data_IF_495344767167
#
_entry.id   IF_495344767167
#
_cell.length_a   1.000
_cell.length_b   1.000
_cell.length_c   1.000
_cell.angle_alpha   90.00
_cell.angle_beta   90.00
_cell.angle_gamma   90.00
#
_symmetry.space_group_name_H-M   'P 1'
#
loop_
_entity.id
_entity.type
_entity.pdbx_description
1 polymer ?
#
# COMPACT_ATOMS: atom_id res chain seq x y z
N UNK A 1 -9.38 -26.91 -9.23
CA UNK A 1 -9.85 -25.62 -9.86
C UNK A 1 -11.07 -24.86 -9.23
N UNK A 2 -11.45 -24.44 -8.42
CA UNK A 2 -12.53 -24.39 -7.55
C UNK A 2 -13.72 -23.31 -8.54
N UNK A 3 -15.00 -23.79 -9.12
CA UNK A 3 -15.62 -22.78 -9.80
C UNK A 3 -16.02 -22.01 -8.35
N UNK A 4 -16.07 -20.63 -8.57
CA UNK A 4 -16.86 -19.98 -8.10
C UNK A 4 -18.52 -19.76 -8.17
N UNK A 5 -19.30 -21.04 -7.10
CA UNK A 5 -20.81 -20.69 -7.44
C UNK A 5 -21.42 -19.38 -7.35
N UNK A 6 -21.61 -18.45 -7.83
CA UNK A 6 -22.23 -17.22 -8.15
C UNK A 6 -21.80 -16.34 -8.69
N UNK A 7 -20.91 -16.04 -10.13
CA UNK A 7 -20.22 -15.00 -10.75
C UNK A 7 -21.34 -15.59 -11.72
N UNK A 8 -21.74 -14.56 -12.96
CA UNK A 8 -22.52 -14.56 -13.91
C UNK A 8 -21.70 -14.85 -14.96
N UNK A 9 -21.88 -15.54 -16.21
CA UNK A 9 -21.28 -15.53 -17.20
C UNK A 9 -20.17 -14.87 -18.29
N UNK A 10 -20.99 -13.40 -17.84
CA UNK A 10 -20.55 -11.69 -17.93
C UNK A 10 -19.60 -11.63 -17.57
N UNK A 11 -19.42 -11.51 -15.84
CA UNK A 11 -18.59 -11.47 -14.81
C UNK A 11 -17.29 -12.62 -15.20
N UNK A 12 -17.49 -13.68 -15.23
CA UNK A 12 -16.10 -14.61 -15.74
C UNK A 12 -15.67 -14.25 -16.82
N UNK A 13 -16.60 -13.89 -17.79
CA UNK A 13 -15.54 -13.40 -19.22
C UNK A 13 -15.02 -12.04 -19.03
N UNK A 14 -15.36 -11.28 -18.27
CA UNK A 14 -15.02 -10.43 -18.00
C UNK A 14 -13.39 -10.21 -17.24
N UNK A 15 -13.78 -11.14 -16.16
CA UNK A 15 -12.72 -11.60 -15.82
C UNK A 15 -11.15 -12.58 -16.33
N UNK A 16 -11.62 -13.03 -17.53
CA UNK A 16 -11.03 -13.56 -18.52
C UNK A 16 -10.15 -12.61 -19.41
N UNK A 17 -10.44 -11.50 -19.48
CA UNK A 17 -9.98 -10.37 -20.43
C UNK A 17 -9.13 -9.33 -19.66
N UNK A 18 -9.30 -9.42 -18.05
CA UNK A 18 -8.28 -8.31 -17.29
C UNK A 18 -6.74 -9.11 -17.99
N UNK A 19 -6.14 -8.69 -18.32
CA UNK A 19 -4.58 -8.61 -18.49
C UNK A 19 -3.58 -8.46 -16.82
N UNK A 20 -2.91 -8.96 -17.13
CA UNK A 20 -2.16 -9.20 -16.13
C UNK A 20 -2.53 -9.38 -14.59
N UNK A 21 -3.31 -10.59 -14.71
CA UNK A 21 -4.40 -11.00 -13.72
C UNK A 21 -3.08 -11.92 -13.05
N UNK A 22 -2.72 -11.01 -11.50
CA UNK A 22 -1.88 -11.75 -10.79
C UNK A 22 -2.57 -12.61 -9.47
N UNK A 23 -2.29 -14.11 -10.05
CA UNK A 23 -2.73 -15.26 -8.81
C UNK A 23 -2.25 -15.15 -7.89
N UNK A 24 -3.28 -13.93 -7.14
CA UNK A 24 -2.92 -13.59 -5.76
C UNK A 24 -2.91 -14.86 -4.66
N UNK A 25 -1.63 -15.27 -3.98
CA UNK A 25 -1.60 -16.05 -2.99
C UNK A 25 -1.40 -15.37 -1.39
N UNK A 26 -2.09 -16.59 -0.45
CA UNK A 26 -2.28 -15.72 1.24
C UNK A 26 -0.53 -15.25 1.61
N UNK A 27 0.34 -16.13 1.36
CA UNK A 27 1.88 -15.69 1.11
C UNK A 27 1.82 -14.40 0.91
N UNK A 28 1.50 -13.83 -0.08
CA UNK A 28 1.84 -12.36 -0.56
C UNK A 28 1.01 -11.54 0.47
N UNK A 29 0.73 -11.68 1.51
CA UNK A 29 0.22 -10.76 2.14
C UNK A 29 1.23 -10.18 2.94
N UNK A 30 2.32 -10.88 3.05
CA UNK A 30 3.49 -10.43 4.31
C UNK A 30 4.85 -9.08 3.03
N UNK A 31 3.94 -9.17 2.15
CA UNK A 31 5.29 -8.54 0.88
C UNK A 31 4.36 -6.91 0.68
N UNK A 32 5.39 -6.14 -0.04
CA UNK A 32 4.57 -4.77 -0.60
C UNK A 32 4.01 -5.38 -2.40
N UNK A 33 2.85 -4.98 -2.39
CA UNK A 33 2.49 -5.57 -3.26
C UNK A 33 2.10 -4.37 -4.18
N UNK A 34 2.15 -3.80 -6.05
CA UNK A 34 2.35 -2.79 -6.32
C UNK A 34 0.76 -2.42 -6.44
N UNK A 35 -0.15 -1.80 -6.68
CA UNK A 35 -1.49 -1.88 -6.72
C UNK A 35 -1.77 -0.96 -8.14
N UNK A 36 -0.62 0.07 -8.31
CA UNK A 36 -0.43 1.21 -9.35
C UNK A 36 0.75 1.47 -9.28
N UNK A 37 0.69 1.87 -10.60
CA UNK A 37 2.26 2.01 -11.13
C UNK A 37 3.25 3.22 -9.74
N UNK A 38 4.33 2.27 -9.44
CA UNK A 38 4.87 3.48 -8.28
C UNK A 38 4.35 3.67 -7.08
N UNK A 39 2.92 2.52 -6.96
CA UNK A 39 2.15 2.67 -5.65
C UNK A 39 2.53 1.12 -4.78
N UNK A 40 2.79 0.49 -3.80
CA UNK A 40 2.94 -0.23 -3.45
C UNK A 40 2.00 -0.71 -2.17
N UNK A 41 1.21 -1.40 -1.53
CA UNK A 41 0.43 -1.21 -0.62
C UNK A 41 0.93 -3.05 0.16
N UNK A 42 1.33 -2.91 1.67
CA UNK A 42 1.90 -4.17 2.40
C UNK A 42 1.56 -3.33 3.59
N UNK A 43 2.20 -5.06 4.46
CA UNK A 43 1.84 -4.75 5.42
C UNK A 43 3.63 -3.72 6.19
N UNK A 44 3.67 -3.64 7.82
CA UNK A 44 4.56 -2.78 8.42
C UNK A 44 5.71 -3.32 7.74
N UNK A 45 5.93 -4.80 7.67
CA UNK A 45 7.67 -5.33 7.96
C UNK A 45 8.53 -5.19 6.70
N UNK A 46 7.96 -4.91 5.45
CA UNK A 46 9.04 -4.32 4.05
C UNK A 46 9.46 -3.41 4.23
N UNK A 47 8.84 -2.12 5.00
CA UNK A 47 9.48 -1.03 5.54
C UNK A 47 10.24 -1.13 6.68
N UNK A 48 11.03 -2.02 6.59
CA UNK A 48 12.41 -2.12 7.43
C UNK A 48 13.41 -3.02 6.67
N UNK A 49 13.36 -3.00 5.63
CA UNK A 49 13.67 -3.53 4.63
C UNK A 49 14.85 -2.44 3.77
N UNK A 50 15.30 -2.01 3.61
CA UNK A 50 16.57 -0.72 3.45
C UNK A 50 16.07 -1.38 1.97
N UNK A 51 16.96 -2.85 1.51
CA UNK A 51 17.46 -3.30 0.14
C UNK A 51 15.76 -3.12 -0.36
N UNK A 52 15.14 -3.80 0.03
CA UNK A 52 13.58 -3.76 -0.42
C UNK A 52 13.05 -2.67 -0.86
N UNK A 53 12.80 -1.24 -0.06
CA UNK A 53 12.32 -0.05 -0.59
C UNK A 53 13.03 0.30 -1.46
N UNK A 54 14.43 0.54 -1.66
CA UNK A 54 15.75 0.77 -2.69
C UNK A 54 15.45 0.02 -3.97
N UNK A 55 15.17 -1.42 -3.93
CA UNK A 55 14.96 -2.39 -5.06
C UNK A 55 13.80 -1.98 -5.29
N UNK A 56 12.46 -1.69 -4.76
CA UNK A 56 11.15 -1.23 -5.53
C UNK A 56 11.30 0.26 -6.11
N UNK A 57 12.59 1.12 -5.72
CA UNK A 57 12.32 2.53 -6.10
C UNK A 57 11.36 3.35 -4.98
N UNK A 58 10.91 2.82 -3.91
CA UNK A 58 10.28 3.84 -2.36
C UNK A 58 11.11 4.88 -2.53
N UNK A 59 10.54 6.01 -2.51
CA UNK A 59 11.09 7.02 -1.82
C UNK A 59 10.38 7.96 -0.94
N UNK A 60 9.13 7.49 -0.43
CA UNK A 60 7.63 7.91 0.13
C UNK A 60 7.33 6.76 1.03
N UNK A 61 6.86 7.05 2.22
CA UNK A 61 6.47 5.87 3.21
C UNK A 61 5.01 6.51 4.06
N UNK A 62 4.00 5.47 3.93
CA UNK A 62 2.41 6.34 4.25
C UNK A 62 2.44 5.09 5.50
N UNK A 63 2.75 5.56 6.66
CA UNK A 63 2.53 4.52 7.83
C UNK A 63 1.03 5.03 8.58
N UNK A 64 -0.07 4.49 8.42
CA UNK A 64 -1.53 4.34 9.12
C UNK A 64 -1.04 3.56 10.16
N UNK A 65 -1.65 3.94 11.23
CA UNK A 65 -1.42 2.77 12.49
C UNK A 65 -2.03 4.07 13.88
N UNK A 66 -2.74 2.78 14.85
CA UNK A 66 -3.05 3.72 15.86
C UNK A 66 -1.81 4.08 16.58
N UNK A 67 -1.68 5.38 17.49
CA UNK A 67 -0.82 5.91 18.25
C UNK A 67 -0.22 4.72 19.22
N UNK A 68 -0.79 3.80 19.66
CA UNK A 68 -0.80 2.81 20.48
C UNK A 68 0.57 1.99 19.92
N UNK A 69 0.80 1.96 18.75
CA UNK A 69 1.34 1.06 17.91
C UNK A 69 2.27 2.68 17.29
N UNK A 70 2.43 2.96 17.70
CA UNK A 70 3.97 4.31 17.84
C UNK A 70 5.36 3.36 18.48
N UNK A 71 5.57 2.99 19.03
CA UNK A 71 6.45 2.17 19.20
C UNK A 71 7.29 1.60 17.99
N UNK A 72 6.14 1.01 17.72
CA UNK A 72 6.95 -0.15 16.45
C UNK A 72 7.59 0.84 15.25
N UNK A 73 6.30 1.77 14.73
CA UNK A 73 6.08 2.27 13.55
C UNK A 73 7.30 3.60 13.60
N UNK A 74 8.51 3.49 14.22
CA UNK A 74 8.93 4.78 14.20
C UNK A 74 9.84 4.81 12.77
N UNK A 75 9.81 5.64 12.07
CA UNK A 75 11.27 5.65 11.00
C UNK A 75 11.92 4.50 10.65
N UNK A 76 12.65 3.54 10.18
CA UNK A 76 13.66 2.94 10.27
C UNK A 76 15.27 4.06 9.23
N UNK A 77 14.94 4.36 8.72
CA UNK A 77 15.85 5.38 7.59
C UNK A 77 15.40 6.35 7.11
N UNK A 78 15.17 7.71 7.85
CA UNK A 78 14.45 9.05 8.33
C UNK A 78 15.45 9.50 7.03
N UNK A 79 16.93 9.70 7.19
CA UNK A 79 17.32 10.15 6.32
C UNK A 79 17.36 9.88 4.57
N UNK A 80 16.62 8.84 4.47
CA UNK A 80 16.97 7.35 2.80
C UNK A 80 15.42 8.11 2.50
N UNK A 81 14.64 8.19 3.04
CA UNK A 81 13.27 8.18 2.72
C UNK A 81 12.12 9.13 3.70
N UNK A 82 10.80 9.49 2.81
CA UNK A 82 10.02 10.69 3.30
C UNK A 82 9.04 9.73 4.04
N UNK A 83 8.64 10.13 5.52
CA UNK A 83 7.99 9.72 6.56
C UNK A 83 6.62 10.26 6.25
N UNK A 84 5.41 9.74 6.31
CA UNK A 84 3.99 10.52 6.75
C UNK A 84 3.21 9.13 7.59
N UNK A 85 3.24 9.66 8.73
CA UNK A 85 2.54 8.78 10.00
C UNK A 85 1.56 9.36 10.04
N UNK A 86 0.19 8.74 10.15
CA UNK A 86 -1.23 9.31 10.23
C UNK A 86 -1.66 8.18 11.52
N UNK A 87 -2.48 8.83 12.11
CA UNK A 87 -3.13 8.13 13.48
C UNK A 87 -4.38 7.69 12.89
N UNK A 88 -4.67 6.75 12.37
CA UNK A 88 -6.51 6.18 12.44
C UNK A 88 -6.46 4.80 12.94
N UNK A 89 -7.09 4.44 13.40
CA UNK A 89 -7.86 3.65 14.18
C UNK A 89 -8.55 2.52 12.97
N UNK A 90 -8.63 1.44 13.34
CA UNK A 90 -9.46 0.18 12.98
C UNK A 90 -10.25 -0.30 12.99
N UNK A 91 -11.02 1.07 12.85
CA UNK A 91 -12.57 1.02 13.95
C UNK A 91 -13.77 1.76 12.15
N UNK A 92 -14.70 1.47 12.33
CA UNK A 92 -15.82 1.51 11.95
C UNK A 92 -16.50 2.99 11.96
N UNK A 93 -16.31 3.14 12.64
CA UNK A 93 -16.77 5.08 12.86
C UNK A 93 -15.51 6.26 12.66
N UNK A 94 -14.26 5.26 11.81
CA UNK A 94 -13.22 6.30 11.53
C UNK A 94 -13.43 7.24 10.17
N UNK A 95 -13.44 8.05 10.37
CA UNK A 95 -13.46 9.12 9.22
C UNK A 95 -12.50 9.13 8.58
N UNK A 96 -12.13 8.27 7.28
CA UNK A 96 -11.27 8.39 6.53
C UNK A 96 -10.85 9.25 5.34
N UNK A 97 -11.96 10.13 5.35
CA UNK A 97 -12.44 11.46 3.84
C UNK A 97 -11.12 12.41 4.44
N UNK A 98 -11.22 12.46 5.65
CA UNK A 98 -9.81 13.99 6.04
C UNK A 98 -8.78 13.48 5.55
N UNK A 99 -8.41 12.25 5.82
CA UNK A 99 -6.82 11.91 5.17
C UNK A 99 -6.37 12.14 3.72
N UNK A 100 -6.89 12.20 2.90
CA UNK A 100 -7.43 12.17 1.75
C UNK A 100 -6.28 13.48 1.28
N UNK A 101 -6.73 14.97 1.49
CA UNK A 101 -5.59 16.06 1.44
C UNK A 101 -4.57 15.84 1.75
N UNK A 102 -4.36 15.41 2.89
CA UNK A 102 -3.01 14.92 3.02
C UNK A 102 -1.69 14.15 2.25
N UNK A 103 -2.66 12.97 2.25
CA UNK A 103 -1.86 11.97 0.53
C UNK A 103 -1.90 12.87 -0.03
N UNK A 104 -2.75 13.37 -1.18
CA UNK A 104 -2.48 14.33 -2.15
C UNK A 104 -1.42 15.24 -2.40
N UNK A 105 -1.03 15.56 -1.12
CA UNK A 105 0.23 16.86 -0.99
C UNK A 105 0.91 15.72 -1.01
N UNK A 106 1.17 14.43 -0.17
CA UNK A 106 2.13 13.71 0.35
C UNK A 106 2.97 13.40 -1.11
N UNK A 107 2.25 12.59 -2.16
CA UNK A 107 1.90 11.87 -3.64
C UNK A 107 2.38 13.23 -4.42
N UNK A 108 2.09 14.50 -4.24
CA UNK A 108 2.17 15.98 -5.21
C UNK A 108 4.18 16.27 -5.31
N UNK A 109 4.69 15.93 -3.84
CA UNK A 109 5.98 16.70 -3.58
C UNK A 109 6.98 15.22 -4.08
N UNK A 110 6.11 13.95 -4.40
CA UNK A 110 7.03 12.89 -4.76
C UNK A 110 7.09 12.88 -6.12
N UNK A 111 6.08 13.49 -6.85
CA UNK A 111 6.22 13.88 -8.80
C UNK A 111 6.98 15.33 -8.93
N UNK A 112 7.32 15.94 -8.34
CA UNK A 112 8.39 17.04 -8.10
C UNK A 112 9.93 16.59 -8.32
N UNK A 113 9.97 15.52 -7.81
CA UNK A 113 11.47 14.93 -8.09
C UNK A 113 11.79 13.96 -8.86
N UNK A 114 11.04 14.12 -9.99
CA UNK A 114 11.17 13.16 -11.13
C UNK A 114 12.00 14.03 -12.24
N UNK A 115 12.88 15.25 -11.85
CA UNK A 115 12.90 15.93 -12.95
C UNK A 115 14.47 15.82 -13.06
#
# INVERSE_FOLDING_TARGET
MSTLHGASKELQALEDQVQNRTDWKYEMRRDAQEILPGLYVGPFQPSWKREVLQGLGITHILCIAETRESHILKPKFPDEFVYLIQDIRDADDQNLIRIFPQYSKFNHLSSEYQG
#
